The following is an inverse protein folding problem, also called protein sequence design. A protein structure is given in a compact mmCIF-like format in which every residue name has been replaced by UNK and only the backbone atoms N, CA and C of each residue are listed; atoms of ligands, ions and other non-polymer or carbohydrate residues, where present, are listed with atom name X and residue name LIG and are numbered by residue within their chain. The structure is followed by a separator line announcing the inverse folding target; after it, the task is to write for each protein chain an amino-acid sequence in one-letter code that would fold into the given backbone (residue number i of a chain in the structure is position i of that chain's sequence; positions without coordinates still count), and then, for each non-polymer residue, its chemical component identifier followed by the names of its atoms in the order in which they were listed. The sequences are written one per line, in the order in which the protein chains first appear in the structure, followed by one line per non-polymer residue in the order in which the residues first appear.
data_IF_141697440038
#
_entry.id   IF_141697440038
#
_cell.length_a   1.000
_cell.length_b   1.000
_cell.length_c   1.000
_cell.angle_alpha   90.00
_cell.angle_beta   90.00
_cell.angle_gamma   90.00
#
_symmetry.space_group_name_H-M   'P 1'
#
loop_
_entity.id
_entity.type
_entity.pdbx_description
1 polymer ?
#
# COMPACT_ATOMS: atom_id res chain seq x y z
N UNK A 1 -3.70 8.51 21.76
CA UNK A 1 -2.69 8.65 22.53
C UNK A 1 -2.56 10.03 23.49
N UNK A 2 -1.62 10.63 22.74
CA UNK A 2 -1.05 12.43 23.27
C UNK A 2 -2.71 13.32 23.48
N UNK A 3 -3.51 13.65 22.24
CA UNK A 3 -4.46 14.41 22.61
C UNK A 3 -5.32 14.18 24.09
N UNK A 4 -5.56 13.12 24.36
CA UNK A 4 -6.44 13.13 25.31
C UNK A 4 -5.72 12.79 26.92
N UNK A 5 -4.12 13.35 26.76
CA UNK A 5 -3.35 13.39 27.88
C UNK A 5 -3.32 14.98 28.06
N UNK A 6 -2.99 15.65 26.85
CA UNK A 6 -3.28 17.23 27.11
C UNK A 6 -4.91 17.49 27.51
N UNK A 7 -6.16 16.96 27.23
CA UNK A 7 -7.42 17.36 27.85
C UNK A 7 -7.45 17.22 29.10
N UNK A 8 -6.97 15.72 29.43
CA UNK A 8 -6.33 15.26 30.95
C UNK A 8 -6.11 16.42 31.83
N UNK A 9 -4.59 16.92 30.98
CA UNK A 9 -3.87 17.90 31.80
C UNK A 9 -4.85 19.06 32.12
N UNK A 10 -5.16 19.68 30.97
CA UNK A 10 -5.94 20.89 31.02
C UNK A 10 -6.93 20.76 32.14
N UNK A 11 -7.76 20.02 32.37
CA UNK A 11 -9.06 19.70 33.24
C UNK A 11 -8.34 19.52 34.98
N UNK A 12 -6.98 19.54 35.13
CA UNK A 12 -6.35 19.06 36.45
C UNK A 12 -6.53 21.04 36.69
N UNK A 13 -6.87 20.68 38.41
CA UNK A 13 -6.29 22.28 39.33
C UNK A 13 -5.14 22.98 38.83
N UNK A 14 -5.16 24.07 38.91
CA UNK A 14 -3.49 24.75 38.25
C UNK A 14 -2.45 25.01 39.53
N UNK A 15 -2.74 24.31 40.35
CA UNK A 15 -2.15 23.97 41.45
C UNK A 15 -1.38 23.01 41.33
N UNK A 16 -2.08 21.39 40.27
CA UNK A 16 -1.37 20.62 40.03
C UNK A 16 -0.03 20.37 38.96
N UNK A 17 1.31 20.01 39.97
CA UNK A 17 2.35 19.95 39.19
C UNK A 17 2.09 19.84 37.12
N UNK A 18 1.38 18.14 37.36
CA UNK A 18 1.44 18.34 35.84
C UNK A 18 0.92 19.62 34.65
N UNK A 19 -0.02 20.36 35.46
CA UNK A 19 -0.52 21.46 34.53
C UNK A 19 0.48 22.79 34.51
N UNK A 20 1.01 22.62 35.95
CA UNK A 20 2.31 23.78 36.28
C UNK A 20 3.52 23.26 34.84
N UNK A 21 3.86 21.99 35.07
CA UNK A 21 5.21 21.81 34.46
C UNK A 21 4.58 21.70 32.67
N UNK A 22 3.62 21.35 32.28
CA UNK A 22 2.44 21.45 31.01
C UNK A 22 2.64 23.12 30.70
N UNK A 23 2.49 24.07 31.46
CA UNK A 23 2.53 25.51 30.86
C UNK A 23 3.37 25.78 30.74
N UNK A 24 4.70 25.72 31.50
CA UNK A 24 5.98 26.56 31.78
C UNK A 24 6.62 25.52 30.61
N UNK A 25 6.70 24.33 29.93
CA UNK A 25 6.91 23.59 28.78
C UNK A 25 6.47 24.50 27.48
N UNK A 26 5.09 25.33 27.81
CA UNK A 26 4.90 26.06 26.43
C UNK A 26 5.16 27.62 26.36
N UNK A 27 5.37 27.85 27.71
CA UNK A 27 6.37 29.10 27.93
C UNK A 27 8.03 28.78 27.17
N UNK A 28 8.63 28.16 28.09
CA UNK A 28 9.91 27.74 27.22
C UNK A 28 10.39 27.68 25.85
N UNK A 29 9.68 28.05 24.94
CA UNK A 29 9.69 27.99 23.49
C UNK A 29 10.91 27.14 22.92
N UNK A 30 10.89 26.43 22.87
CA UNK A 30 11.89 25.28 22.57
C UNK A 30 12.54 25.28 21.64
N UNK A 31 13.92 25.73 21.63
CA UNK A 31 15.15 25.95 20.80
C UNK A 31 15.64 24.63 20.01
N UNK A 32 15.14 23.16 21.08
CA UNK A 32 15.50 21.88 20.54
C UNK A 32 14.36 20.93 20.55
N UNK A 33 14.00 20.63 18.82
CA UNK A 33 13.07 19.76 18.96
C UNK A 33 12.76 18.53 19.11
N UNK A 34 13.69 17.78 19.81
CA UNK A 34 13.86 16.36 19.63
C UNK A 34 13.63 16.41 21.50
N UNK A 35 13.44 16.98 22.19
CA UNK A 35 13.53 16.23 24.06
C UNK A 35 12.14 17.16 24.40
N UNK A 36 11.34 17.94 24.27
CA UNK A 36 10.19 18.28 23.98
C UNK A 36 8.61 17.50 23.76
N UNK A 37 8.04 16.87 24.64
CA UNK A 37 7.38 16.39 23.86
C UNK A 37 6.04 17.28 22.91
N UNK A 38 6.08 18.72 23.90
CA UNK A 38 5.24 19.73 23.50
C UNK A 38 5.68 20.13 21.93
N UNK A 39 6.55 20.33 21.51
CA UNK A 39 7.31 20.62 20.70
C UNK A 39 6.54 19.52 19.30
N UNK A 40 6.71 18.48 19.62
CA UNK A 40 6.46 17.24 19.05
C UNK A 40 4.94 17.69 18.46
N UNK A 41 4.15 17.83 20.20
CA UNK A 41 3.01 18.31 19.90
C UNK A 41 2.61 19.16 18.62
N UNK A 42 3.17 20.74 18.62
CA UNK A 42 2.70 21.57 18.15
C UNK A 42 3.63 21.25 16.44
N UNK A 43 4.94 20.99 16.47
CA UNK A 43 5.06 19.89 14.95
C UNK A 43 3.57 19.25 14.24
N UNK A 44 2.98 18.60 15.27
CA UNK A 44 1.65 17.46 14.86
C UNK A 44 0.59 18.31 14.23
N UNK A 45 0.36 19.77 15.15
CA UNK A 45 -0.60 20.20 14.83
C UNK A 45 0.03 21.32 13.73
N UNK A 46 0.47 21.60 13.29
CA UNK A 46 1.30 22.77 12.22
C UNK A 46 1.16 22.18 11.15
N UNK A 47 1.62 20.50 11.07
CA UNK A 47 1.28 19.87 9.24
C UNK A 47 -0.34 19.85 9.15
N UNK A 48 -1.47 19.72 10.06
CA UNK A 48 -3.12 19.90 9.94
C UNK A 48 -3.40 21.35 10.05
N UNK A 49 -2.43 22.51 9.76
CA UNK A 49 -2.49 23.93 10.06
C UNK A 49 -3.58 24.38 11.33
N UNK A 50 -3.39 23.72 12.46
CA UNK A 50 -4.27 23.19 13.47
C UNK A 50 -2.98 23.69 14.92
N UNK A 51 -2.19 24.48 14.47
CA UNK A 51 -1.05 24.98 15.76
C UNK A 51 -1.57 26.25 17.16
N UNK A 52 -3.21 26.86 16.32
CA UNK A 52 -3.97 27.55 17.06
C UNK A 52 -4.87 27.24 17.89
N UNK A 53 -4.34 25.99 18.61
CA UNK A 53 -5.05 25.11 19.96
C UNK A 53 -4.07 25.32 20.61
N UNK A 54 -3.02 25.40 20.25
CA UNK A 54 -2.25 25.93 21.76
C UNK A 54 -2.51 26.98 22.27
N UNK A 55 -3.24 28.00 21.72
CA UNK A 55 -3.46 29.57 22.10
C UNK A 55 -4.43 29.60 23.05
N UNK A 56 -5.60 28.11 23.08
CA UNK A 56 -6.83 28.17 23.64
C UNK A 56 -6.50 26.96 24.50
N UNK A 57 -5.93 27.38 25.87
CA UNK A 57 -5.79 26.04 26.56
C UNK A 57 -7.19 25.80 27.79
N UNK A 58 -8.59 25.93 27.31
CA UNK A 58 -9.71 25.40 27.75
C UNK A 58 -9.93 23.58 27.13
N UNK A 59 -10.13 23.11 28.28
CA UNK A 59 -10.40 21.60 28.31
C UNK A 59 -11.52 21.37 27.12
N UNK A 60 -12.50 21.93 27.26
CA UNK A 60 -13.54 22.01 26.83
C UNK A 60 -13.48 22.29 25.09
N UNK A 61 -12.39 23.24 25.01
CA UNK A 61 -12.43 23.56 23.61
C UNK A 61 -11.26 22.61 22.90
N UNK A 62 -10.50 21.96 23.71
CA UNK A 62 -10.20 20.68 23.35
C UNK A 62 -10.91 19.69 22.95
N UNK A 63 -11.76 19.21 23.67
CA UNK A 63 -12.70 18.22 23.75
C UNK A 63 -13.51 18.39 22.40
N UNK A 64 -14.18 19.57 22.18
CA UNK A 64 -14.84 19.78 20.95
C UNK A 64 -14.39 19.78 20.11
N UNK A 65 -12.72 20.05 19.84
CA UNK A 65 -12.54 19.82 18.68
C UNK A 65 -11.38 18.54 18.07
N UNK A 66 -11.46 17.85 19.21
CA UNK A 66 -10.94 16.09 19.49
C UNK A 66 -11.01 15.83 17.65
N UNK A 67 -12.42 15.39 17.13
CA UNK A 67 -12.80 14.54 16.01
C UNK A 67 -11.97 15.33 14.68
N UNK A 68 -12.06 17.09 14.73
CA UNK A 68 -11.94 17.93 13.46
C UNK A 68 -10.52 17.55 13.11
N UNK A 69 -9.61 17.81 14.46
CA UNK A 69 -8.29 17.45 14.71
C UNK A 69 -7.74 16.13 14.41
N UNK A 70 -8.31 15.04 14.39
CA UNK A 70 -8.10 13.40 14.46
C UNK A 70 -8.46 13.32 12.76
N UNK A 71 -9.40 14.07 12.83
CA UNK A 71 -10.16 13.71 11.22
C UNK A 71 -8.59 14.38 10.44
N UNK A 72 -8.39 15.07 10.41
CA UNK A 72 -7.44 16.30 9.65
C UNK A 72 -6.50 15.82 9.44
N UNK A 73 -5.87 15.43 11.16
CA UNK A 73 -4.30 14.61 10.78
C UNK A 73 -4.36 12.89 10.12
N UNK A 74 -5.45 12.31 10.70
CA UNK A 74 -6.27 10.83 9.44
C UNK A 74 -5.48 11.31 8.07
N UNK A 75 -6.39 12.50 7.08
CA UNK A 75 -6.16 12.91 6.23
C UNK A 75 -4.78 13.39 5.70
N UNK A 76 -3.90 13.90 6.42
CA UNK A 76 -2.46 14.04 6.07
C UNK A 76 -1.64 12.94 6.41
N UNK A 77 -1.60 11.93 6.96
CA UNK A 77 -0.72 10.57 7.01
C UNK A 77 -1.22 9.79 5.87
N UNK A 78 -2.28 9.84 5.29
CA UNK A 78 -3.18 9.52 4.65
C UNK A 78 -1.83 9.37 2.77
N UNK A 79 -2.23 11.21 2.72
CA UNK A 79 -1.94 11.64 1.85
C UNK A 79 -0.26 11.47 1.68
N UNK A 80 0.83 11.72 2.51
CA UNK A 80 1.98 11.13 3.34
C UNK A 80 2.02 9.49 3.02
N UNK A 81 1.66 8.97 3.06
CA UNK A 81 1.51 7.34 2.86
C UNK A 81 1.44 7.55 1.40
N UNK A 82 0.63 7.98 0.42
CA UNK A 82 0.12 8.19 -1.23
C UNK A 82 1.36 8.40 -1.50
N UNK A 83 2.03 9.30 -1.14
CA UNK A 83 3.30 10.19 -1.51
C UNK A 83 4.61 9.16 -1.43
N UNK A 84 4.91 8.64 -0.46
CA UNK A 84 5.55 7.82 -0.34
C UNK A 84 5.43 6.33 -1.48
N UNK A 85 3.90 5.97 -1.33
CA UNK A 85 4.12 5.00 -2.22
C UNK A 85 4.38 5.07 -3.70
N UNK A 86 3.72 6.27 -4.24
CA UNK A 86 4.51 6.93 -5.24
C UNK A 86 5.42 7.18 -5.92
N UNK A 87 6.34 7.14 -4.41
CA UNK A 87 7.82 7.08 -5.02
C UNK A 87 8.66 5.59 -4.68
N UNK A 88 8.15 4.39 -4.05
CA UNK A 88 8.55 3.48 -3.60
C UNK A 88 8.47 2.36 -5.04
N UNK A 89 10.24 1.63 -4.73
CA UNK A 89 10.47 0.91 -5.73
C UNK A 89 10.39 -0.14 -5.34
N UNK A 90 9.18 -0.64 -3.98
CA UNK A 90 9.36 -1.74 -3.15
C UNK A 90 8.45 -2.57 -4.37
N UNK A 91 8.00 -2.59 -5.01
CA UNK A 91 6.84 -3.35 -5.86
C UNK A 91 7.25 -3.07 -7.34
N UNK A 92 7.43 -3.71 -8.40
CA UNK A 92 7.42 -4.14 -9.57
C UNK A 92 6.20 -3.12 -10.33
N UNK A 93 5.29 -3.24 -10.03
CA UNK A 93 4.16 -2.07 -10.19
C UNK A 93 3.52 -1.25 -9.20
N UNK A 94 3.36 0.08 -9.71
CA UNK A 94 2.91 0.74 -8.76
C UNK A 94 1.14 0.44 -8.80
N UNK A 95 0.10 0.37 -8.25
CA UNK A 95 -1.27 0.52 -8.90
C UNK A 95 -1.94 2.03 -7.51
N UNK A 96 -1.50 3.00 -8.15
CA UNK A 96 -1.89 4.17 -7.90
C UNK A 96 -3.53 4.19 -7.45
N UNK A 97 -3.87 4.48 -6.16
CA UNK A 97 -5.04 4.28 -5.45
C UNK A 97 -5.04 5.74 -4.80
N UNK A 98 -6.18 6.25 -4.93
CA UNK A 98 -6.52 8.01 -4.69
C UNK A 98 -7.14 7.74 -3.18
N UNK A 99 -7.09 9.04 -2.17
CA UNK A 99 -8.21 9.20 -1.21
C UNK A 99 -9.88 8.66 -1.41
N UNK A 100 -9.78 8.70 -2.70
CA UNK A 100 -11.39 8.40 -3.43
C UNK A 100 -11.56 7.23 -3.47
N UNK A 101 -11.14 6.22 -3.96
CA UNK A 101 -11.28 5.32 -4.39
C UNK A 101 -12.24 4.17 -3.33
N UNK A 102 -13.04 3.23 -4.21
CA UNK A 102 -13.80 2.60 -3.13
C UNK A 102 -12.87 1.45 -2.41
N UNK A 103 -13.12 0.42 -1.38
CA UNK A 103 -12.43 -0.12 -1.02
C UNK A 103 -12.06 -1.90 -2.27
N UNK A 104 -11.34 -1.87 -2.34
CA UNK A 104 -10.80 -3.22 -3.21
C UNK A 104 -11.35 -4.26 -3.03
N UNK A 105 -12.38 -5.12 -4.70
CA UNK A 105 -13.61 -5.93 -4.64
C UNK A 105 -12.71 -6.82 -3.55
N UNK A 106 -11.19 -7.05 -4.23
CA UNK A 106 -10.56 -8.25 -3.91
C UNK A 106 -10.83 -8.21 -2.40
N UNK A 107 -10.49 -7.01 -1.62
CA UNK A 107 -11.04 -7.32 0.18
C UNK A 107 -12.32 -7.72 0.41
N UNK A 108 -13.18 -7.38 -0.86
CA UNK A 108 -14.76 -8.04 -0.24
C UNK A 108 -14.95 -8.84 -1.21
N UNK A 109 -15.61 -10.20 0.25
CA UNK A 109 -15.79 -11.57 -0.40
C UNK A 109 -15.67 -12.28 -1.59
N UNK A 110 -13.94 -12.50 -1.68
CA UNK A 110 -13.53 -12.40 -2.52
C UNK A 110 -13.01 -13.94 -2.23
N UNK A 111 -13.28 -15.50 -3.26
CA UNK A 111 -12.69 -16.74 -2.75
C UNK A 111 -11.48 -16.82 -2.46
N UNK A 112 -10.12 -16.81 -1.62
CA UNK A 112 -8.97 -16.53 -1.17
C UNK A 112 -8.17 -17.19 -2.04
N UNK A 113 -8.28 -18.27 -2.96
CA UNK A 113 -7.45 -18.07 -4.14
C UNK A 113 -6.63 -17.44 -5.06
N UNK A 114 -8.01 -16.78 -5.35
CA UNK A 114 -8.67 -15.51 -6.35
C UNK A 114 -7.24 -14.53 -5.55
N UNK A 115 -7.98 -13.98 -5.05
CA UNK A 115 -6.94 -12.81 -4.28
C UNK A 115 -5.56 -13.27 -3.79
N UNK A 116 -4.93 -14.12 -3.68
CA UNK A 116 -3.85 -14.67 -3.52
C UNK A 116 -2.66 -14.26 -4.67
N UNK A 117 -3.44 -14.77 -5.25
CA UNK A 117 -2.94 -14.93 -6.89
C UNK A 117 -2.48 -13.08 -7.03
N UNK A 118 -3.30 -12.33 -7.07
CA UNK A 118 -3.62 -10.98 -7.21
C UNK A 118 -2.45 -10.34 -6.69
N UNK A 119 -2.94 -10.48 -5.30
CA UNK A 119 -1.99 -9.95 -4.11
C UNK A 119 -0.61 -10.60 -4.19
N UNK A 120 -0.05 -11.53 -4.31
CA UNK A 120 1.36 -11.84 -4.33
C UNK A 120 1.37 -11.10 -6.22
N UNK A 121 1.31 -11.24 -6.66
CA UNK A 121 1.29 -10.21 -8.21
C UNK A 121 1.70 -8.63 -7.68
N UNK A 122 1.15 -8.09 -6.80
CA UNK A 122 0.55 -6.72 -6.58
C UNK A 122 2.00 -6.22 -5.71
N UNK A 123 2.59 -7.22 -4.81
CA UNK A 123 3.62 -6.98 -3.76
C UNK A 123 5.11 -7.87 -4.36
N UNK A 124 5.01 -8.05 -5.53
CA UNK A 124 6.25 -8.64 -6.25
C UNK A 124 6.99 -7.78 -6.29
N UNK A 125 8.62 -7.90 -5.69
CA UNK A 125 9.07 -6.73 -6.03
C UNK A 125 10.16 -7.20 -7.09
N UNK A 126 11.38 -6.40 -7.01
CA UNK A 126 12.57 -6.73 -7.89
C UNK A 126 13.25 -7.96 -7.63
N UNK A 127 13.56 -8.36 -6.64
CA UNK A 127 14.15 -10.09 -6.04
C UNK A 127 13.17 -10.66 -6.04
N UNK A 128 12.47 -11.13 -5.69
CA UNK A 128 11.42 -12.55 -5.52
C UNK A 128 9.84 -12.04 -5.91
N UNK A 129 9.34 -12.73 -6.59
CA UNK A 129 8.32 -13.14 -7.16
C UNK A 129 7.46 -14.50 -7.03
N UNK A 130 7.00 -14.69 -5.60
CA UNK A 130 6.70 -16.14 -5.75
C UNK A 130 4.81 -16.11 -5.45
N UNK A 131 4.52 -17.22 -6.52
CA UNK A 131 3.15 -17.35 -6.29
C UNK A 131 2.70 -18.59 -6.06
N UNK A 132 1.63 -18.86 -5.63
CA UNK A 132 1.31 -19.78 -4.69
C UNK A 132 -0.02 -20.55 -5.44
N UNK A 133 0.45 -21.50 -6.18
CA UNK A 133 -1.32 -21.99 -7.10
C UNK A 133 -1.49 -23.55 -6.83
N UNK A 134 -2.52 -23.52 -6.05
CA UNK A 134 -2.75 -25.12 -6.01
C UNK A 134 -2.06 -25.79 -4.60
N UNK A 135 -0.81 -24.92 -3.76
CA UNK A 135 0.21 -25.94 -3.24
C UNK A 135 1.50 -25.59 -4.00
N UNK A 136 1.49 -25.45 -5.20
CA UNK A 136 3.02 -25.38 -6.07
C UNK A 136 3.16 -23.99 -6.02
N UNK A 137 4.17 -24.09 -5.35
CA UNK A 137 5.30 -22.74 -5.95
C UNK A 137 5.89 -22.28 -7.03
N UNK A 138 5.13 -20.89 -7.78
CA UNK A 138 5.64 -20.58 -9.27
C UNK A 138 6.88 -19.15 -8.78
N UNK A 139 8.28 -19.55 -8.81
CA UNK A 139 9.37 -18.58 -8.59
C UNK A 139 9.16 -17.60 -10.01
N UNK A 140 8.85 -16.70 -9.73
CA UNK A 140 9.49 -15.79 -10.95
C UNK A 140 10.78 -15.07 -10.15
N UNK A 141 11.84 -14.80 -10.95
CA UNK A 141 12.88 -14.27 -10.66
C UNK A 141 13.73 -12.77 -11.19
N UNK A 142 12.82 -11.95 -10.97
CA UNK A 142 12.81 -10.46 -12.03
C UNK A 142 14.33 -10.14 -12.03
N UNK A 143 15.30 -10.46 -11.74
CA UNK A 143 16.49 -10.39 -12.50
C UNK A 143 17.43 -11.24 -13.27
N UNK A 144 16.82 -12.72 -13.00
CA UNK A 144 17.38 -13.26 -13.86
C UNK A 144 16.63 -13.53 -15.37
N UNK A 145 17.56 -13.88 -16.05
CA UNK A 145 16.65 -14.49 -17.41
C UNK A 145 15.77 -15.14 -17.49
N UNK A 146 14.32 -14.69 -18.46
CA UNK A 146 13.67 -15.66 -18.45
C UNK A 146 13.88 -16.96 -18.44
N UNK A 147 13.73 -18.22 -17.81
CA UNK A 147 14.10 -19.62 -18.40
C UNK A 147 13.41 -20.21 -19.42
N UNK A 148 12.10 -19.22 -19.56
CA UNK A 148 11.26 -20.28 -20.62
C UNK A 148 11.20 -19.98 -21.76
N UNK A 149 11.76 -18.43 -22.21
CA UNK A 149 11.86 -18.29 -23.80
C UNK A 149 13.09 -17.72 -23.94
N UNK A 150 14.01 -17.78 -25.19
CA UNK A 150 14.84 -17.30 -25.65
C UNK A 150 15.45 -15.89 -26.31
N UNK A 151 14.44 -14.85 -25.24
CA UNK A 151 14.37 -13.47 -25.80
C UNK A 151 15.59 -12.65 -25.04
N UNK A 152 16.32 -13.53 -23.70
CA UNK A 152 17.16 -12.75 -22.52
C UNK A 152 16.21 -12.15 -21.94
N UNK A 153 15.09 -11.54 -22.34
CA UNK A 153 14.65 -10.44 -21.47
C UNK A 153 14.67 -11.18 -19.65
N UNK A 154 14.59 -10.10 -18.95
CA UNK A 154 14.05 -10.41 -17.27
C UNK A 154 12.73 -10.88 -17.07
N UNK A 155 12.64 -11.98 -16.25
CA UNK A 155 11.37 -12.50 -16.03
C UNK A 155 10.43 -11.66 -14.68
N UNK A 156 10.33 -10.32 -15.20
CA UNK A 156 9.43 -9.93 -14.49
C UNK A 156 7.92 -9.97 -14.69
N UNK A 157 7.25 -9.52 -13.85
CA UNK A 157 5.78 -9.62 -13.85
C UNK A 157 5.26 -9.02 -15.35
N UNK A 158 5.64 -7.91 -15.64
CA UNK A 158 5.43 -7.46 -16.89
C UNK A 158 5.51 -8.12 -17.92
N UNK A 159 6.68 -8.94 -18.56
CA UNK A 159 7.13 -10.33 -19.01
C UNK A 159 6.64 -11.39 -18.69
N UNK A 160 6.37 -11.83 -17.95
CA UNK A 160 5.22 -12.88 -17.37
C UNK A 160 3.76 -12.80 -17.73
N UNK A 161 3.19 -11.44 -17.66
CA UNK A 161 2.04 -11.52 -18.06
C UNK A 161 1.83 -11.10 -19.54
N UNK A 162 2.51 -10.32 -19.92
CA UNK A 162 2.65 -9.23 -21.14
C UNK A 162 3.46 -9.61 -22.67
N UNK A 163 4.43 -10.10 -22.06
CA UNK A 163 5.29 -10.24 -23.27
C UNK A 163 5.82 -11.51 -23.42
N UNK A 164 6.09 -12.95 -22.40
CA UNK A 164 6.91 -13.74 -22.67
C UNK A 164 5.90 -14.49 -23.64
N UNK A 165 6.47 -15.41 -24.65
CA UNK A 165 6.58 -15.57 -26.01
C UNK A 165 5.98 -17.15 -25.07
N UNK A 166 6.11 -18.02 -24.23
CA UNK A 166 6.06 -19.17 -23.89
C UNK A 166 4.58 -19.47 -23.87
N UNK A 167 4.21 -17.79 -22.93
CA UNK A 167 2.98 -17.54 -22.15
C UNK A 167 1.59 -16.77 -23.47
N UNK A 168 2.36 -17.08 -24.92
CA UNK A 168 1.10 -16.07 -25.98
C UNK A 168 -0.27 -16.38 -26.01
N UNK A 169 -0.54 -18.29 -26.05
CA UNK A 169 -1.59 -18.89 -26.08
C UNK A 169 -2.47 -18.66 -24.59
N UNK A 170 -1.98 -19.04 -23.34
CA UNK A 170 -2.94 -18.84 -22.41
C UNK A 170 -3.26 -17.06 -22.16
N UNK A 171 -2.36 -16.18 -22.73
CA UNK A 171 -2.35 -14.63 -22.34
C UNK A 171 -3.36 -14.32 -23.31
N UNK A 172 -3.88 -14.93 -24.53
CA UNK A 172 -4.88 -14.30 -25.57
C UNK A 172 -6.09 -15.24 -25.64
N UNK A 173 -5.48 -16.12 -24.89
CA UNK A 173 -7.22 -17.13 -24.20
C UNK A 173 -7.82 -16.78 -23.52
N UNK A 174 -6.88 -16.57 -22.04
CA UNK A 174 -7.47 -16.70 -20.87
C UNK A 174 -7.31 -15.00 -20.24
N UNK A 175 -6.56 -14.63 -20.62
CA UNK A 175 -6.57 -13.04 -19.85
C UNK A 175 -6.60 -12.15 -20.63
N UNK A 176 -6.71 -12.49 -22.05
CA UNK A 176 -7.14 -11.28 -23.03
C UNK A 176 -7.18 -9.60 -23.00
N UNK A 177 -5.38 -9.59 -22.76
CA UNK A 177 -5.18 -8.40 -22.57
C UNK A 177 -5.54 -7.33 -23.68
N UNK A 178 -5.70 -5.69 -23.90
CA UNK A 178 -6.69 -5.03 -24.69
C UNK A 178 -5.38 -4.65 -25.56
N UNK A 179 -5.49 -5.15 -27.17
CA UNK A 179 -4.37 -4.76 -28.11
C UNK A 179 -4.22 -3.52 -28.30
N UNK A 180 -5.12 -2.36 -28.10
CA UNK A 180 -5.58 -1.57 -28.53
C UNK A 180 -4.73 -0.36 -27.64
N UNK A 181 -4.36 -0.75 -25.99
CA UNK A 181 -3.73 -0.12 -24.65
C UNK A 181 -2.63 -0.49 -25.10
N UNK A 182 -2.08 0.22 -24.49
CA UNK A 182 -0.60 0.25 -23.79
C UNK A 182 -0.33 -0.63 -23.05
N UNK A 183 1.04 -1.64 -23.04
CA UNK A 183 1.01 -2.94 -22.18
C UNK A 183 0.89 -2.01 -20.52
N UNK A 184 1.21 -0.80 -20.53
CA UNK A 184 1.63 -0.22 -18.91
C UNK A 184 -0.10 -0.46 -18.30
N UNK A 185 -1.18 0.46 -19.27
CA UNK A 185 -1.94 0.08 -19.03
C UNK A 185 -3.11 -0.80 -19.12
N UNK A 186 -2.41 -2.03 -19.79
CA UNK A 186 -3.08 -3.53 -19.32
C UNK A 186 -2.47 -4.70 -17.59
N UNK A 187 -1.14 -3.85 -17.75
CA UNK A 187 -0.70 -4.20 -16.93
C UNK A 187 -1.74 -3.71 -15.50
N UNK A 188 -1.77 -2.48 -14.92
CA UNK A 188 -2.87 -1.64 -14.12
C UNK A 188 -4.11 -2.27 -14.32
N UNK A 189 -4.66 -2.49 -15.45
CA UNK A 189 -5.88 -3.13 -15.70
C UNK A 189 -6.15 -4.46 -14.73
N UNK A 190 -5.01 -5.31 -14.95
CA UNK A 190 -5.06 -7.17 -14.94
C UNK A 190 -4.83 -6.70 -13.43
N UNK A 191 -3.62 -6.12 -12.69
CA UNK A 191 -3.71 -6.25 -11.34
C UNK A 191 -4.70 -5.09 -10.53
N UNK A 192 -5.08 -4.26 -10.68
CA UNK A 192 -6.47 -3.48 -10.23
C UNK A 192 -7.91 -3.95 -10.80
N UNK A 193 -8.17 -4.42 -11.51
CA UNK A 193 -9.24 -4.24 -11.82
C UNK A 193 -10.12 -5.16 -10.68
N UNK A 194 -11.78 -4.62 -10.58
CA UNK A 194 -11.94 -4.69 -9.64
C UNK A 194 -13.15 -6.17 -9.50
N UNK A 195 -13.55 -6.39 -10.61
CA UNK A 195 -14.35 -7.37 -11.40
C UNK A 195 -13.81 -8.85 -10.86
N UNK A 196 -14.75 -9.89 -10.44
CA UNK A 196 -14.95 -11.39 -10.06
C UNK A 196 -14.09 -12.29 -11.40
N UNK A 197 -14.71 -11.80 -12.66
CA UNK A 197 -14.75 -12.38 -13.85
C UNK A 197 -12.97 -11.97 -14.02
N UNK A 198 -12.28 -11.31 -13.77
CA UNK A 198 -11.07 -10.81 -14.27
C UNK A 198 -9.95 -11.38 -13.13
N UNK A 199 -10.14 -11.31 -11.91
CA UNK A 199 -9.56 -12.34 -10.67
C UNK A 199 -9.68 -13.58 -11.01
N UNK A 200 -10.46 -14.15 -11.79
CA UNK A 200 -10.53 -15.84 -12.17
C UNK A 200 -10.21 -15.46 -13.33
N UNK A 201 -9.79 -15.01 -13.94
CA UNK A 201 -9.36 -15.14 -15.63
C UNK A 201 -7.47 -14.87 -15.09
N UNK A 202 -7.43 -13.83 -14.13
CA UNK A 202 -5.40 -13.96 -13.93
C UNK A 202 -5.11 -15.29 -12.87
N UNK A 203 -6.09 -15.41 -12.31
CA UNK A 203 -5.81 -17.20 -11.71
C UNK A 203 -5.95 -18.39 -12.51
N UNK A 204 -6.73 -18.30 -13.58
CA UNK A 204 -6.69 -19.33 -15.01
C UNK A 204 -5.20 -19.16 -15.49
N UNK A 205 -5.36 -18.37 -15.90
CA UNK A 205 -4.05 -17.78 -16.62
C UNK A 205 -2.40 -18.38 -15.65
N UNK A 206 -2.13 -17.92 -14.66
CA UNK A 206 -1.45 -18.34 -13.83
C UNK A 206 -1.51 -19.93 -13.60
N UNK A 207 -2.36 -20.52 -13.36
CA UNK A 207 -2.49 -21.89 -13.10
C UNK A 207 -2.02 -22.66 -14.24
N UNK A 208 -2.29 -22.32 -15.54
CA UNK A 208 -2.33 -22.54 -17.12
C UNK A 208 -0.67 -22.72 -17.05
N UNK A 209 -0.22 -21.38 -16.83
CA UNK A 209 1.31 -21.02 -16.87
C UNK A 209 1.87 -22.20 -16.28
N UNK A 210 1.94 -22.72 -14.94
CA UNK A 210 2.18 -23.09 -14.17
C UNK A 210 2.34 -25.15 -14.91
N UNK A 211 1.20 -25.24 -15.24
CA UNK A 211 0.62 -26.75 -15.85
C UNK A 211 1.32 -26.65 -16.92
N UNK A 212 1.86 -25.68 -17.68
CA UNK A 212 3.22 -26.00 -19.01
C UNK A 212 4.22 -26.12 -18.52
N UNK A 213 4.63 -25.10 -17.27
CA UNK A 213 5.78 -25.46 -16.40
C UNK A 213 6.25 -26.86 -15.76
N UNK A 214 5.43 -27.20 -15.26
CA UNK A 214 5.56 -28.79 -14.77
C UNK A 214 5.57 -29.53 -15.67
N UNK A 215 4.90 -29.82 -16.86
CA UNK A 215 4.75 -30.79 -17.86
C UNK A 215 6.27 -30.84 -18.55
N UNK A 216 7.06 -29.31 -18.92
CA UNK A 216 8.46 -29.48 -19.47
C UNK A 216 9.19 -30.02 -18.23
N UNK A 217 9.60 -30.34 -17.11
CA UNK A 217 10.21 -30.70 -16.43
C UNK A 217 10.10 -32.31 -16.27
N UNK A 218 8.81 -33.10 -16.70
CA UNK A 218 8.76 -34.14 -17.35
C UNK A 218 9.05 -35.09 -18.12
N UNK A 219 9.01 -33.99 -19.28
CA UNK A 219 9.16 -34.36 -20.79
C UNK A 219 10.90 -34.30 -21.08
N UNK A 220 11.76 -34.05 -20.43
CA UNK A 220 13.36 -33.71 -20.27
C UNK A 220 13.78 -34.79 -19.71
N UNK A 221 13.14 -36.30 -19.42
CA UNK A 221 13.88 -37.33 -18.58
C UNK A 221 13.44 -38.12 -19.67
#
# INVERSE_FOLDING_TARGET
LAYNWVTKILEMPDSRLPKVCYQRLLDLNPKSENLNWISQLRKMLAQINAEALLDNLSANFWKNNKMRILSKYKIYLKHKDLIRYADTQSCQVAIPRSMYDSTPVYLQNCPQKLLLTKIQLRLANFFSCNLSINGNPLNLRPKEQCRFCHNLDTMTIWHFLLDCPRFATPRQLILKPDTKKSHSFNLTTILDDHLFSSSQRLYSYVQECSNIITHDKYCIL
#
